data_IF_812157061378
#
_entry.id   IF_812157061378
#
_cell.length_a   1.000
_cell.length_b   1.000
_cell.length_c   1.000
_cell.angle_alpha   90.00
_cell.angle_beta   90.00
_cell.angle_gamma   90.00
#
_symmetry.space_group_name_H-M   'P 1'
#
loop_
_entity.id
_entity.type
_entity.pdbx_description
1 polymer ?
#
# COMPACT_ATOMS: atom_id res chain seq x y z
N UNK A 1 30.18 -6.53 8.24
CA UNK A 1 28.96 -7.57 8.59
C UNK A 1 27.96 -6.89 7.43
N UNK A 2 27.14 -7.09 6.53
CA UNK A 2 26.30 -6.37 6.09
C UNK A 2 24.70 -6.52 6.66
N UNK A 3 24.48 -5.58 7.41
CA UNK A 3 23.48 -5.14 8.17
C UNK A 3 21.92 -5.71 7.22
N UNK A 4 21.28 -7.21 7.71
CA UNK A 4 20.35 -7.36 7.27
C UNK A 4 19.28 -6.72 6.93
N UNK A 5 19.08 -5.41 6.05
CA UNK A 5 17.37 -5.25 5.94
C UNK A 5 16.31 -6.65 5.85
N UNK A 6 15.87 -6.27 7.17
CA UNK A 6 14.53 -7.18 7.37
C UNK A 6 13.85 -6.67 6.47
N UNK A 7 13.59 -8.05 5.80
CA UNK A 7 11.66 -7.92 4.74
C UNK A 7 11.41 -7.02 4.99
N UNK A 8 10.55 -6.29 4.47
CA UNK A 8 9.73 -4.55 4.76
C UNK A 8 7.88 -5.12 5.16
N UNK A 9 8.24 -6.40 4.17
CA UNK A 9 6.55 -7.06 4.35
C UNK A 9 6.62 -7.52 5.16
N UNK A 10 7.48 -8.76 6.28
CA UNK A 10 7.53 -9.55 7.06
C UNK A 10 7.80 -8.26 8.33
N UNK A 11 8.26 -7.48 8.36
CA UNK A 11 8.60 -5.85 9.32
C UNK A 11 6.97 -5.65 9.33
N UNK A 12 6.28 -5.14 8.87
CA UNK A 12 5.07 -4.30 8.48
C UNK A 12 3.82 -5.36 9.24
N UNK A 13 4.14 -6.71 8.47
CA UNK A 13 2.88 -7.72 8.60
C UNK A 13 3.30 -8.15 10.53
N UNK A 14 4.67 -7.51 11.50
CA UNK A 14 5.39 -8.68 12.62
C UNK A 14 5.67 -10.01 12.78
N UNK A 15 6.00 -10.41 11.23
CA UNK A 15 6.28 -11.93 10.96
C UNK A 15 7.98 -12.22 11.61
N UNK A 16 7.79 -12.88 12.36
CA UNK A 16 9.13 -13.29 13.52
C UNK A 16 9.69 -14.44 12.93
N UNK A 17 10.88 -14.00 12.58
CA UNK A 17 12.08 -15.77 11.76
C UNK A 17 11.44 -16.91 12.83
N UNK A 18 11.51 -17.85 11.70
CA UNK A 18 11.07 -19.10 11.99
C UNK A 18 9.46 -19.51 12.49
N UNK A 19 8.49 -18.15 12.36
CA UNK A 19 7.05 -18.17 12.61
C UNK A 19 6.67 -19.43 11.29
N UNK A 20 5.32 -19.65 11.60
CA UNK A 20 4.18 -20.08 10.74
C UNK A 20 4.42 -19.65 9.24
N UNK A 21 3.94 -18.39 9.58
CA UNK A 21 3.75 -17.01 8.46
C UNK A 21 5.27 -17.16 7.69
N UNK A 22 6.43 -17.26 8.24
CA UNK A 22 7.66 -16.85 8.06
C UNK A 22 8.55 -18.31 7.05
N UNK A 23 8.07 -19.60 7.71
CA UNK A 23 8.05 -20.63 6.95
C UNK A 23 7.11 -20.37 5.37
N UNK A 24 6.02 -20.44 5.74
CA UNK A 24 4.63 -19.46 4.48
C UNK A 24 5.58 -18.99 3.23
N UNK A 25 6.33 -17.95 3.58
CA UNK A 25 6.99 -16.93 2.56
C UNK A 25 7.91 -17.45 2.24
N UNK A 26 8.60 -18.31 2.83
CA UNK A 26 9.89 -19.23 2.67
C UNK A 26 9.72 -20.35 1.31
N UNK A 27 8.49 -20.78 1.02
CA UNK A 27 7.92 -21.43 -0.15
C UNK A 27 7.81 -20.22 -1.02
N UNK A 28 8.33 -19.42 -1.52
CA UNK A 28 8.28 -18.22 -2.67
C UNK A 28 9.35 -17.23 -2.19
N UNK A 29 10.18 -18.02 -2.73
CA UNK A 29 11.64 -17.31 -1.86
C UNK A 29 11.94 -16.00 -3.12
N UNK A 30 10.98 -15.87 -4.35
CA UNK A 30 11.28 -15.20 -5.21
C UNK A 30 10.28 -14.21 -5.47
N UNK A 31 8.94 -14.37 -4.85
CA UNK A 31 8.08 -13.31 -4.31
C UNK A 31 8.73 -12.64 -3.24
N UNK A 32 9.13 -13.48 -1.91
CA UNK A 32 9.83 -12.09 -0.85
C UNK A 32 10.65 -11.43 -1.51
N UNK A 33 12.03 -11.62 -2.04
CA UNK A 33 12.96 -11.06 -3.05
C UNK A 33 12.87 -9.96 -3.83
N UNK A 34 11.70 -10.47 -4.67
CA UNK A 34 11.34 -9.06 -5.98
C UNK A 34 10.57 -8.17 -5.13
N UNK A 35 9.98 -8.38 -4.34
CA UNK A 35 8.68 -7.62 -3.58
C UNK A 35 9.94 -6.31 -2.65
N UNK A 36 11.29 -7.05 -2.28
CA UNK A 36 12.24 -6.41 -1.42
C UNK A 36 12.66 -5.77 -1.78
N UNK A 37 13.40 -6.12 -3.25
CA UNK A 37 13.81 -4.90 -4.38
C UNK A 37 13.02 -4.17 -4.69
N UNK A 38 12.10 -3.90 -4.80
CA UNK A 38 10.94 -3.22 -5.72
C UNK A 38 11.05 -2.16 -4.51
N UNK A 39 10.79 -2.33 -3.26
CA UNK A 39 10.65 -1.46 -1.66
C UNK A 39 12.08 -0.64 -2.49
N UNK A 40 13.08 -1.46 -2.38
CA UNK A 40 14.93 -0.67 -2.02
C UNK A 40 14.98 0.29 -3.37
N UNK A 41 14.71 -0.49 -4.80
CA UNK A 41 14.52 0.66 -5.85
C UNK A 41 13.55 2.23 -5.92
N UNK A 42 12.51 1.98 -5.09
CA UNK A 42 11.44 3.11 -4.80
C UNK A 42 11.35 3.68 -3.72
N UNK A 43 12.33 3.18 -2.73
CA UNK A 43 12.73 4.08 -1.62
C UNK A 43 14.01 4.86 -1.33
N UNK A 44 15.27 3.69 -1.82
CA UNK A 44 16.55 3.72 -2.19
C UNK A 44 16.85 3.58 -3.17
N UNK A 45 16.98 4.07 -4.28
CA UNK A 45 17.26 3.86 -5.52
C UNK A 45 18.68 4.14 -5.74
N UNK A 46 19.37 3.88 -6.63
CA UNK A 46 21.03 4.13 -6.82
C UNK A 46 21.01 5.24 -7.23
N UNK A 47 20.01 5.68 -8.15
CA UNK A 47 20.19 6.74 -8.74
C UNK A 47 18.57 7.40 -8.93
N UNK A 48 18.65 8.11 -7.80
CA UNK A 48 16.72 9.14 -7.35
C UNK A 48 16.15 9.39 -8.17
N UNK A 49 17.08 9.99 -9.31
CA UNK A 49 16.39 10.90 -10.19
C UNK A 49 15.87 12.23 -9.48
N UNK A 50 14.67 13.10 -10.47
CA UNK A 50 14.43 14.19 -9.56
C UNK A 50 13.04 13.75 -8.94
N UNK A 51 12.93 12.66 -8.82
CA UNK A 51 11.78 12.51 -7.84
C UNK A 51 12.39 12.54 -6.34
N UNK A 52 11.89 13.21 -5.26
CA UNK A 52 12.63 13.12 -4.04
C UNK A 52 12.09 12.27 -3.04
N UNK A 53 13.30 12.13 -1.99
CA UNK A 53 12.84 11.19 -0.96
C UNK A 53 12.00 11.47 -0.16
N UNK A 54 11.48 13.16 -0.04
CA UNK A 54 10.39 13.46 0.70
C UNK A 54 8.86 13.17 -0.21
N UNK A 55 9.13 13.33 -1.76
CA UNK A 55 7.93 13.01 -2.23
C UNK A 55 7.31 11.65 -2.23
N UNK A 56 8.49 10.74 -2.26
CA UNK A 56 8.20 9.16 -1.85
C UNK A 56 7.77 8.98 -0.79
N UNK A 57 7.69 9.74 0.57
CA UNK A 57 7.42 8.82 1.60
C UNK A 57 6.20 9.80 1.96
N UNK A 58 6.03 11.17 1.38
CA UNK A 58 5.01 11.75 1.21
C UNK A 58 3.44 11.39 0.19
N UNK A 59 4.21 10.59 -0.64
CA UNK A 59 3.22 9.82 -1.09
C UNK A 59 2.79 8.26 -0.96
N UNK A 60 3.67 7.62 -0.33
CA UNK A 60 3.49 6.52 0.45
C UNK A 60 2.80 6.57 2.01
N UNK A 61 2.79 7.91 2.43
CA UNK A 61 2.36 8.15 4.06
C UNK A 61 1.22 8.56 3.34
N UNK A 62 0.40 8.74 2.70
CA UNK A 62 -1.03 9.59 2.04
C UNK A 62 -1.62 7.95 1.55
N UNK A 63 -0.64 6.88 0.53
CA UNK A 63 -1.44 6.41 0.36
C UNK A 63 -2.11 4.63 1.20
N UNK A 64 -0.91 4.70 2.68
CA UNK A 64 -1.24 4.27 3.71
C UNK A 64 -2.50 5.12 4.45
N UNK A 65 -2.77 6.03 4.81
CA UNK A 65 -3.68 6.58 5.07
C UNK A 65 -4.91 5.78 4.39
N UNK A 66 -5.18 6.07 3.08
CA UNK A 66 -6.21 5.86 2.47
C UNK A 66 -6.92 4.39 2.32
N UNK A 67 -5.59 3.43 2.22
CA UNK A 67 -5.80 1.95 2.73
C UNK A 67 -6.21 2.01 4.53
N UNK A 68 -6.08 2.83 5.04
CA UNK A 68 -6.60 2.96 6.36
C UNK A 68 -5.44 2.01 7.76
N UNK A 69 -4.50 1.64 6.95
CA UNK A 69 -3.25 0.91 7.88
C UNK A 69 -2.31 2.13 8.64
N UNK A 70 -2.89 2.33 9.85
CA UNK A 70 -2.37 3.03 10.64
C UNK A 70 -0.62 2.63 11.46
N UNK A 71 -0.17 1.16 11.03
CA UNK A 71 0.77 1.12 11.23
C UNK A 71 1.92 1.30 10.31
N UNK A 72 1.17 1.43 8.80
CA UNK A 72 1.85 1.44 7.37
C UNK A 72 1.94 2.94 7.17
N UNK A 73 1.26 3.69 7.51
CA UNK A 73 1.09 5.40 8.10
C UNK A 73 2.45 5.87 8.79
N UNK A 74 2.66 4.98 10.32
CA UNK A 74 3.28 5.69 11.06
C UNK A 74 4.93 5.16 10.52
N UNK A 75 5.02 3.58 9.76
CA UNK A 75 6.11 3.60 9.21
C UNK A 75 6.64 4.62 8.20
N UNK A 76 6.12 4.84 7.34
CA UNK A 76 6.17 5.76 6.19
C UNK A 76 6.15 7.32 6.67
N UNK A 77 6.16 7.79 7.76
CA UNK A 77 5.74 9.22 8.10
C UNK A 77 6.52 9.31 9.35
N UNK A 78 7.56 8.18 9.94
CA UNK A 78 8.22 8.36 10.44
C UNK A 78 9.81 8.93 9.34
N UNK A 79 9.82 8.10 8.59
CA UNK A 79 11.21 8.75 7.53
C UNK A 79 10.75 9.79 7.37
N UNK A 80 9.27 10.43 6.75
CA UNK A 80 9.46 11.87 6.34
C UNK A 80 9.60 13.03 7.65
N UNK A 81 9.20 12.45 8.62
CA UNK A 81 9.69 13.42 9.58
C UNK A 81 11.13 13.61 9.93
N UNK A 82 12.15 12.45 9.44
CA UNK A 82 13.38 12.14 9.68
C UNK A 82 13.99 13.32 8.37
N UNK A 83 13.16 13.85 8.03
CA UNK A 83 13.29 14.89 6.74
C UNK A 83 12.80 16.08 7.02
N UNK A 84 12.68 16.27 7.77
CA UNK A 84 12.57 17.65 8.71
C UNK A 84 10.72 18.30 8.26
N UNK A 85 10.39 18.12 7.87
CA UNK A 85 9.12 18.28 7.25
C UNK A 85 7.79 18.01 7.92
N UNK A 86 7.98 18.99 9.31
CA UNK A 86 6.43 19.10 9.91
C UNK A 86 5.12 19.36 9.28
N UNK A 87 5.10 20.62 9.09
CA UNK A 87 3.93 21.11 8.30
C UNK A 87 3.29 20.54 7.13
N UNK A 88 4.58 19.88 6.19
CA UNK A 88 4.37 18.80 5.25
C UNK A 88 3.12 17.55 5.75
N UNK A 89 4.24 17.00 6.80
CA UNK A 89 3.30 16.37 7.61
C UNK A 89 1.95 16.09 8.02
N UNK A 90 1.72 17.70 8.89
CA UNK A 90 0.39 17.99 9.14
C UNK A 90 -0.75 17.92 8.22
N UNK A 91 -0.40 18.74 7.30
CA UNK A 91 -0.88 19.23 6.08
C UNK A 91 -1.75 17.96 5.55
N UNK A 92 -0.27 16.48 4.96
CA UNK A 92 -0.79 15.41 4.84
C UNK A 92 -1.72 14.35 5.78
N UNK A 93 -1.73 14.73 7.03
CA UNK A 93 -2.73 13.97 7.57
C UNK A 93 -4.20 13.98 7.44
N UNK A 94 -4.09 16.06 7.79
CA UNK A 94 -5.67 16.34 6.95
C UNK A 94 -6.25 15.86 5.64
N UNK A 95 -5.11 15.70 4.45
CA UNK A 95 -5.75 15.26 3.50
C UNK A 95 -5.98 13.64 3.25
N UNK A 96 -5.19 13.20 4.10
CA UNK A 96 -5.17 11.54 4.42
C UNK A 96 -6.57 11.49 4.87
N UNK A 97 -7.11 12.39 6.00
CA UNK A 97 -8.75 12.16 6.14
C UNK A 97 -9.69 12.77 5.46
N UNK A 98 -9.63 13.93 4.63
CA UNK A 98 -10.37 14.73 3.14
C UNK A 98 -10.35 13.46 2.41
N UNK A 99 -9.23 12.55 1.99
CA UNK A 99 -9.29 11.64 1.00
C UNK A 99 -9.80 10.62 1.18
N UNK A 100 -10.16 10.54 2.60
CA UNK A 100 -11.16 8.69 2.86
C UNK A 100 -11.94 8.61 2.27
N UNK A 101 -12.22 7.25 1.29
CA UNK A 101 -13.57 7.18 0.78
C UNK A 101 -13.82 5.81 0.45
N UNK A 102 -14.49 5.18 -0.10
CA UNK A 102 -14.82 3.79 -0.21
C UNK A 102 -15.05 3.48 -1.78
N UNK A 103 -14.12 2.91 -2.45
CA UNK A 103 -13.70 3.02 -3.88
C UNK A 103 -14.00 0.81 -3.93
N UNK A 104 -13.16 0.72 -5.01
CA UNK A 104 -12.93 1.57 -6.31
C UNK A 104 -13.92 1.94 -7.16
N UNK A 105 -14.11 3.73 -7.71
CA UNK A 105 -14.87 4.08 -8.79
C UNK A 105 -14.41 3.65 -9.75
N UNK A 106 -15.69 3.82 -11.15
CA UNK A 106 -15.00 4.11 -12.55
C UNK A 106 -15.86 4.20 -13.50
N UNK A 107 -15.16 4.75 -14.56
CA UNK A 107 -16.60 4.91 -16.00
C UNK A 107 -16.35 3.96 -16.70
N UNK A 108 -17.24 3.05 -16.90
CA UNK A 108 -17.29 1.86 -18.32
C UNK A 108 -18.01 2.49 -19.51
N UNK A 109 -17.76 2.47 -20.97
CA UNK A 109 -18.37 2.84 -22.29
C UNK A 109 -19.26 2.21 -21.94
N UNK A 110 -20.63 2.62 -22.66
CA UNK A 110 -21.72 1.60 -23.25
C UNK A 110 -21.08 0.15 -23.14
N UNK A 111 -21.64 -0.92 -22.56
CA UNK A 111 -21.68 -1.84 -22.94
C UNK A 111 -21.64 -3.09 -21.82
N UNK A 112 -21.48 -4.25 -22.19
CA UNK A 112 -21.42 -5.23 -20.34
C UNK A 112 -20.60 -4.77 -19.30
N UNK A 113 -20.23 -4.51 -19.44
CA UNK A 113 -19.19 -3.76 -17.84
C UNK A 113 -19.84 -2.54 -17.44
N UNK A 114 -20.55 -1.77 -17.94
CA UNK A 114 -21.70 -0.49 -17.88
C UNK A 114 -21.84 -0.88 -16.49
N UNK A 115 -22.74 -2.07 -15.81
CA UNK A 115 -23.38 -2.22 -14.89
C UNK A 115 -21.93 -2.14 -13.45
N UNK A 116 -20.74 -2.63 -14.11
CA UNK A 116 -19.65 -2.05 -13.13
C UNK A 116 -19.13 -0.63 -12.60
N UNK A 117 -19.70 0.30 -13.30
CA UNK A 117 -19.48 1.97 -13.03
C UNK A 117 -20.56 2.05 -11.84
N UNK A 118 -19.09 2.76 -11.25
CA UNK A 118 -19.54 3.79 -9.83
C UNK A 118 -19.00 4.71 -9.83
N UNK A 119 -19.95 6.02 -10.04
CA UNK A 119 -19.46 7.54 -9.50
C UNK A 119 -19.13 7.42 -7.98
N UNK A 120 -17.48 8.14 -7.62
CA UNK A 120 -17.15 8.71 -6.78
C UNK A 120 -16.53 10.25 -6.76
N UNK A 121 -16.64 10.75 -5.10
CA UNK A 121 -16.10 12.15 -5.30
C UNK A 121 -14.74 12.02 -5.99
N UNK A 122 -14.37 13.23 -6.71
CA UNK A 122 -12.75 13.80 -7.15
C UNK A 122 -12.56 14.91 -6.25
N UNK A 123 -11.40 13.90 -5.44
CA UNK A 123 -10.20 14.41 -4.92
C UNK A 123 -9.70 15.22 -5.29
N UNK A 124 -9.02 16.74 -4.75
CA UNK A 124 -8.54 17.93 -4.84
C UNK A 124 -8.39 18.26 -3.50
N UNK A 125 -7.18 18.76 -3.37
CA UNK A 125 -6.18 19.05 -2.03
C UNK A 125 -6.97 20.09 -1.83
N UNK A 126 -7.06 20.85 -0.37
CA UNK A 126 -7.56 21.60 -0.12
C UNK A 126 -6.83 22.54 -0.53
N UNK A 127 -7.55 24.43 -0.76
CA UNK A 127 -6.92 25.41 -0.87
C UNK A 127 -5.92 25.75 0.13
N UNK A 128 -5.99 25.84 1.47
CA UNK A 128 -5.10 25.95 2.85
C UNK A 128 -3.93 25.18 2.29
N UNK A 129 -3.90 23.90 2.24
CA UNK A 129 -2.81 22.88 2.11
C UNK A 129 -2.16 22.94 0.80
N UNK A 130 -2.59 23.42 0.12
CA UNK A 130 -1.47 23.76 -1.81
C UNK A 130 -0.51 24.28 -1.27
N UNK A 131 -0.95 25.75 -0.39
CA UNK A 131 0.18 26.60 -0.13
C UNK A 131 1.49 25.68 0.28
N UNK A 132 1.05 24.93 1.30
CA UNK A 132 2.98 24.43 2.23
C UNK A 132 2.59 22.97 1.04
N UNK A 133 1.99 22.39 0.87
CA UNK A 133 2.26 21.76 -0.09
C UNK A 133 3.49 21.97 -1.41
N UNK A 134 3.00 22.24 -1.82
CA UNK A 134 3.63 23.30 -3.36
C UNK A 134 2.59 22.96 -4.62
N UNK A 135 2.95 22.57 -5.70
CA UNK A 135 2.24 22.34 -6.75
C UNK A 135 2.62 21.04 -7.03
N UNK A 136 3.67 20.69 -7.09
CA UNK A 136 4.71 18.99 -7.46
C UNK A 136 3.75 17.76 -6.39
N UNK A 137 3.48 17.86 -4.53
CA UNK A 137 2.89 17.36 -4.18
C UNK A 137 1.55 17.29 -4.13
N UNK A 138 1.07 18.62 -4.44
CA UNK A 138 -0.30 18.99 -4.43
C UNK A 138 -0.88 17.36 -5.87
N UNK A 139 -0.49 18.12 -7.32
CA UNK A 139 -0.64 17.13 -8.34
C UNK A 139 -0.10 15.80 -8.09
N UNK A 140 1.06 15.15 -7.26
CA UNK A 140 0.96 13.77 -7.06
C UNK A 140 -0.25 13.05 -6.11
N UNK A 141 -0.22 13.87 -4.91
CA UNK A 141 -1.20 13.21 -3.75
C UNK A 141 -2.74 13.11 -4.69
N UNK A 142 -3.39 13.92 -5.89
CA UNK A 142 -4.70 14.02 -6.39
C UNK A 142 -4.33 12.46 -7.28
N UNK A 143 -2.98 12.40 -8.23
CA UNK A 143 -2.84 11.39 -8.71
C UNK A 143 -2.78 9.83 -8.25
N UNK A 144 -1.95 10.35 -6.72
CA UNK A 144 -2.23 9.17 -6.10
C UNK A 144 -3.35 8.60 -5.69
N UNK A 145 -4.51 9.66 -5.17
CA UNK A 145 -6.10 9.01 -5.30
C UNK A 145 -6.54 8.61 -6.06
N UNK A 146 -6.53 9.52 -7.22
CA UNK A 146 -7.32 8.74 -8.80
C UNK A 146 -6.38 7.03 -9.15
N UNK A 147 -5.35 7.17 -8.91
CA UNK A 147 -4.67 4.97 -9.07
C UNK A 147 -5.43 4.84 -7.68
N UNK A 148 -5.34 4.85 -6.73
CA UNK A 148 -6.22 4.17 -5.43
C UNK A 148 -7.72 3.74 -5.99
N UNK A 149 -8.20 4.85 -5.66
CA UNK A 149 -9.66 4.85 -5.87
C UNK A 149 -10.71 4.52 -7.03
N UNK A 150 -10.02 5.44 -8.15
CA UNK A 150 -10.33 5.71 -9.61
C UNK A 150 -9.53 5.01 -10.80
N UNK A 151 -8.93 4.06 -10.59
CA UNK A 151 -7.84 3.77 -11.28
C UNK A 151 -7.89 3.48 -12.92
N UNK A 152 -9.68 3.04 -13.40
CA UNK A 152 -10.47 2.81 -14.60
C UNK A 152 -10.61 4.58 -15.44
N UNK A 153 -10.41 5.59 -14.47
CA UNK A 153 -10.48 7.00 -14.65
C UNK A 153 -9.13 7.66 -15.50
N UNK A 154 -8.17 6.88 -14.97
CA UNK A 154 -6.58 7.67 -15.58
C UNK A 154 -6.69 7.67 -17.09
N UNK A 155 -6.64 8.91 -17.37
CA UNK A 155 -6.26 9.67 -18.55
C UNK A 155 -5.43 10.59 -19.09
N UNK A 156 -5.11 10.84 -20.08
CA UNK A 156 -4.04 11.46 -20.60
C UNK A 156 -3.73 13.16 -19.87
N UNK A 157 -5.54 13.70 -19.90
CA UNK A 157 -5.54 14.86 -19.29
C UNK A 157 -5.43 14.86 -17.57
N UNK A 158 -5.39 13.54 -16.66
CA UNK A 158 -4.90 13.48 -15.45
C UNK A 158 -3.56 13.40 -15.79
N UNK A 159 -2.79 12.89 -16.20
CA UNK A 159 -1.18 12.71 -16.32
C UNK A 159 -0.81 14.41 -16.63
N UNK A 160 -1.15 14.98 -17.40
CA UNK A 160 -0.72 16.13 -18.44
C UNK A 160 -0.93 17.21 -17.09
N UNK A 161 -1.84 17.33 -15.96
CA UNK A 161 -1.77 18.12 -14.66
C UNK A 161 -0.56 17.67 -13.82
N UNK A 162 -0.21 16.39 -13.92
CA UNK A 162 1.60 16.29 -13.60
C UNK A 162 2.56 17.14 -14.41
N UNK A 163 2.22 17.02 -15.75
CA UNK A 163 3.13 17.51 -16.47
C UNK A 163 3.43 19.15 -16.26
N UNK A 164 2.44 19.90 -16.08
CA UNK A 164 2.08 21.28 -15.63
C UNK A 164 2.46 21.27 -14.39
N UNK A 165 2.85 20.12 -13.27
CA UNK A 165 3.16 20.81 -11.78
C UNK A 165 4.76 20.31 -11.88
N UNK A 166 5.11 20.35 -12.94
CA UNK A 166 6.81 20.31 -13.75
C UNK A 166 7.50 18.87 -13.21
N UNK A 167 6.59 17.88 -13.52
CA UNK A 167 6.71 16.60 -13.64
C UNK A 167 7.48 15.84 -14.66
N UNK A 168 8.43 15.34 -14.94
CA UNK A 168 9.01 14.68 -16.15
C UNK A 168 7.83 13.66 -16.15
N UNK A 169 7.89 12.86 -17.58
CA UNK A 169 7.44 11.47 -18.00
C UNK A 169 8.01 10.55 -17.22
N UNK A 170 9.45 10.54 -16.51
CA UNK A 170 10.06 9.17 -16.20
C UNK A 170 9.43 9.80 -14.61
N UNK A 171 9.40 10.80 -13.74
CA UNK A 171 8.76 11.03 -12.69
C UNK A 171 7.38 9.92 -12.38
N UNK A 172 6.51 10.59 -13.29
CA UNK A 172 5.19 10.09 -13.63
C UNK A 172 5.26 8.64 -13.46
N UNK A 173 6.05 8.02 -14.44
CA UNK A 173 6.25 5.97 -14.32
C UNK A 173 6.51 5.92 -12.95
N UNK A 174 7.74 6.84 -12.35
CA UNK A 174 8.16 6.33 -10.81
C UNK A 174 6.92 6.49 -9.88
N UNK A 175 6.02 7.79 -10.01
CA UNK A 175 5.11 8.18 -9.32
C UNK A 175 4.03 6.83 -8.89
N UNK A 176 3.72 6.40 -10.20
CA UNK A 176 2.31 5.92 -10.54
C UNK A 176 3.40 4.07 -10.23
N UNK A 177 4.20 3.43 -10.57
CA UNK A 177 4.97 2.29 -10.23
C UNK A 177 4.79 2.79 -8.45
N UNK A 178 5.40 3.62 -7.75
CA UNK A 178 5.17 3.50 -6.37
C UNK A 178 3.98 3.32 -5.59
N UNK A 179 3.17 3.50 -6.36
CA UNK A 179 1.49 4.29 -5.79
C UNK A 179 0.88 2.64 -5.57
N UNK A 180 1.26 2.08 -7.04
CA UNK A 180 1.29 0.53 -7.62
C UNK A 180 1.31 -0.39 -6.50
N UNK A 181 2.98 -0.08 -6.49
CA UNK A 181 3.77 -1.19 -5.62
C UNK A 181 3.16 -1.11 -4.06
N UNK A 182 2.68 0.31 -3.47
CA UNK A 182 2.57 0.39 -2.14
C UNK A 182 1.18 0.16 -1.94
N UNK A 183 0.21 0.09 -3.10
CA UNK A 183 -1.30 -0.85 -2.73
C UNK A 183 -1.09 -2.19 -2.98
N UNK A 184 -0.09 -2.55 -3.39
CA UNK A 184 0.11 -4.15 -3.60
C UNK A 184 0.77 -4.86 -2.02
N UNK A 185 1.61 -3.99 -1.30
CA UNK A 185 2.44 -4.23 -0.23
C UNK A 185 1.35 -4.22 0.56
N UNK A 186 0.93 -2.98 0.94
CA UNK A 186 -0.75 -2.64 1.77
C UNK A 186 -1.13 -4.07 2.04
N UNK A 187 -1.77 -4.26 0.95
CA UNK A 187 -2.80 -5.67 0.48
C UNK A 187 -2.33 -6.99 0.97
N UNK A 188 -1.02 -7.01 0.77
CA UNK A 188 -0.55 -8.48 1.25
C UNK A 188 0.00 -8.04 2.81
N UNK A 189 0.15 -7.08 3.22
CA UNK A 189 0.32 -7.09 4.90
C UNK A 189 -0.55 -7.38 5.04
N UNK A 190 -2.06 -6.46 4.80
CA UNK A 190 -3.38 -6.79 5.74
C UNK A 190 -3.46 -8.21 5.57
N UNK A 191 -3.51 -9.10 4.08
CA UNK A 191 -3.43 -10.84 4.18
C UNK A 191 -2.76 -11.19 5.20
N UNK A 192 -1.50 -11.46 4.96
CA UNK A 192 -0.55 -11.88 6.09
C UNK A 192 -1.34 -11.84 7.90
N UNK A 193 -1.11 -10.40 8.17
CA UNK A 193 -2.21 -10.54 9.54
C UNK A 193 -3.04 -10.76 9.73
N UNK A 194 -4.13 -10.66 8.16
CA UNK A 194 -5.62 -11.20 9.07
C UNK A 194 -5.07 -12.71 9.06
N UNK A 195 -4.44 -13.56 7.84
CA UNK A 195 -4.26 -15.28 8.43
C UNK A 195 -3.11 -15.29 9.63
N UNK A 196 -2.52 -14.79 10.29
CA UNK A 196 -2.09 -14.47 11.65
C UNK A 196 -3.05 -14.65 12.57
N UNK A 197 -4.08 -13.71 13.01
CA UNK A 197 -5.07 -13.63 13.68
C UNK A 197 -6.10 -14.71 13.81
N UNK A 198 -6.00 -15.03 12.60
CA UNK A 198 -7.27 -16.03 12.55
C UNK A 198 -6.66 -17.31 12.74
N UNK A 199 -5.30 -17.63 12.87
CA UNK A 199 -4.51 -19.09 13.35
C UNK A 199 -4.62 -18.70 14.51
N UNK A 200 -4.57 -17.58 15.34
CA UNK A 200 -4.39 -17.40 16.54
C UNK A 200 -5.87 -17.16 17.19
N UNK A 201 -6.94 -16.76 16.69
CA UNK A 201 -8.20 -17.04 17.17
C UNK A 201 -9.04 -18.69 17.58
N UNK A 202 -8.44 -19.27 16.49
CA UNK A 202 -8.92 -20.79 16.54
C UNK A 202 -8.88 -21.54 17.78
N UNK A 203 -9.48 -21.93 18.20
CA UNK A 203 -9.79 -23.15 19.30
C UNK A 203 -9.64 -24.59 18.71
N UNK A 204 -7.95 -24.59 19.21
CA UNK A 204 -8.35 -26.03 18.75
C UNK A 204 -9.97 -26.91 18.91
N UNK A 205 -10.39 -27.29 18.18
CA UNK A 205 -12.03 -27.92 18.40
C UNK A 205 -11.12 -29.23 18.14
N UNK A 206 -11.41 -29.73 19.56
CA UNK A 206 -10.78 -30.97 20.13
C UNK A 206 -11.79 -31.92 19.82
N UNK A 207 -13.03 -31.70 19.22
CA UNK A 207 -13.89 -32.62 18.39
C UNK A 207 -13.43 -33.67 17.63
N UNK A 208 -12.22 -32.84 16.34
CA UNK A 208 -11.86 -33.69 15.22
C UNK A 208 -10.84 -34.99 15.11
N UNK A 209 -10.46 -34.30 16.68
CA UNK A 209 -9.22 -35.83 17.00
C UNK A 209 -10.12 -37.09 17.95
N UNK A 210 -10.54 -36.83 18.24
CA UNK A 210 -11.62 -37.61 18.81
C UNK A 210 -12.33 -38.82 17.24
N UNK A 211 -13.02 -38.41 16.53
CA UNK A 211 -13.68 -38.70 15.48
C UNK A 211 -13.00 -39.94 15.31
N UNK A 212 -11.50 -39.30 14.68
CA UNK A 212 -10.16 -40.44 14.01
C UNK A 212 -10.00 -41.05 15.06
N UNK A 213 -10.04 -41.37 16.14
CA UNK A 213 -9.39 -42.48 17.45
C UNK A 213 -10.72 -43.50 17.53
N UNK A 214 -11.40 -42.89 17.80
CA UNK A 214 -12.82 -43.86 17.70
C UNK A 214 -13.35 -45.14 16.54
N UNK A 215 -13.04 -44.83 15.19
CA UNK A 215 -13.52 -45.91 14.30
C UNK A 215 -12.60 -46.41 13.30
N UNK A 216 -11.01 -46.44 14.34
CA UNK A 216 -9.92 -47.68 13.89
C UNK A 216 -10.03 -48.44 15.32
N UNK A 217 -10.28 -47.64 16.27
CA UNK A 217 -10.29 -48.90 17.42
C UNK A 217 -11.45 -49.78 17.81
N UNK A 218 -12.44 -49.77 17.25
CA UNK A 218 -13.58 -50.60 17.35
C UNK A 218 -13.34 -51.92 16.29
N UNK A 219 -12.34 -52.73 16.47
CA UNK A 219 -12.47 -54.38 15.35
C UNK A 219 -13.79 -55.09 15.86
N UNK A 220 -14.48 -54.28 15.12
CA UNK A 220 -16.13 -55.29 14.30
C UNK A 220 -15.50 -55.52 13.72
N UNK A 221 -15.24 -56.79 12.78
CA UNK A 221 -15.01 -58.01 12.11
C UNK A 221 -16.29 -57.96 10.74
#
# INVERSE_FOLDING_TARGET
MSSIIPDVIDHLAGIRPGSSLDRLRDQRPQARENAQKSYLALFQPEFPGDVTALERYAVATFVAGLHRQPHLVDFYAADLQTLGSSEISAALQAEIARGSVEGPYGRYPLGPLTIEKVEGPEYRVSAEHKDRLGPRLTAVLEHAHLLVFHPRDASPAALQKLLDAGWTTTDIVTLSQLVSFLSFQIRVVAGLRAVAGASAAAPIDAEFTQILTGVLASGTV
#
